data_IF_566404815042
#
_entry.id   IF_566404815042
#
_cell.length_a   1.000
_cell.length_b   1.000
_cell.length_c   1.000
_cell.angle_alpha   90.00
_cell.angle_beta   90.00
_cell.angle_gamma   90.00
#
_symmetry.space_group_name_H-M   'P 1'
#
loop_
_entity.id
_entity.type
_entity.pdbx_description
1 polymer ?
#
# COMPACT_ATOMS: atom_id res chain seq x y z
N UNK A 1 -29.00 -3.63 1.43
CA UNK A 1 -28.80 -4.50 2.62
C UNK A 1 -27.30 -4.63 2.61
N UNK A 2 -26.48 -4.29 4.12
CA UNK A 2 -25.27 -3.90 4.04
C UNK A 2 -24.45 -5.66 4.09
N UNK A 3 -25.12 -6.06 4.61
CA UNK A 3 -24.45 -7.74 5.65
C UNK A 3 -25.66 -8.66 4.73
N UNK A 4 -24.98 -10.12 4.52
CA UNK A 4 -25.44 -10.93 4.19
C UNK A 4 -26.08 -11.76 5.21
N UNK A 5 -26.78 -12.86 5.65
CA UNK A 5 -27.50 -13.95 6.74
C UNK A 5 -26.24 -13.96 7.64
N UNK A 6 -25.17 -14.45 6.94
CA UNK A 6 -24.36 -15.27 7.51
C UNK A 6 -23.08 -14.14 7.79
N UNK A 7 -23.70 -12.89 7.94
CA UNK A 7 -23.10 -11.83 8.57
C UNK A 7 -22.01 -11.04 7.66
N UNK A 8 -21.32 -11.79 6.49
CA UNK A 8 -20.95 -11.16 5.21
C UNK A 8 -20.80 -10.09 4.74
N UNK A 9 -20.65 -9.16 4.53
CA UNK A 9 -20.98 -8.05 3.74
C UNK A 9 -21.37 -8.43 2.40
N UNK A 10 -22.68 -7.94 2.10
CA UNK A 10 -23.36 -8.13 0.84
C UNK A 10 -23.06 -7.63 -0.09
N UNK A 11 -22.85 -8.90 -1.51
CA UNK A 11 -22.41 -8.26 -2.48
C UNK A 11 -23.16 -7.23 -3.38
N UNK A 12 -24.52 -7.36 -3.41
CA UNK A 12 -24.96 -5.93 -3.71
C UNK A 12 -24.69 -4.79 -3.02
N UNK A 13 -24.20 -4.40 -1.71
CA UNK A 13 -23.90 -3.17 -1.66
C UNK A 13 -22.29 -3.20 -1.93
N UNK A 14 -21.17 -4.11 -2.20
CA UNK A 14 -20.21 -4.26 -2.51
C UNK A 14 -19.70 -3.86 -3.99
N UNK A 15 -21.36 -3.93 -4.66
CA UNK A 15 -21.17 -3.67 -6.10
C UNK A 15 -20.40 -1.86 -5.98
N UNK A 16 -18.90 -2.03 -7.05
CA UNK A 16 -18.06 -0.46 -7.35
C UNK A 16 -17.66 -0.60 -6.23
N UNK A 17 -16.90 -1.06 -4.37
CA UNK A 17 -16.13 -1.29 -3.82
C UNK A 17 -15.07 -2.07 -3.76
N UNK A 18 -14.24 -1.65 -3.31
CA UNK A 18 -13.07 -2.55 -3.11
C UNK A 18 -13.61 -3.13 -1.40
N UNK A 19 -12.65 -4.16 -1.03
CA UNK A 19 -12.08 -4.92 0.01
C UNK A 19 -11.14 -5.24 0.18
N UNK A 20 -10.54 -5.49 1.65
CA UNK A 20 -9.05 -5.27 1.68
C UNK A 20 -9.31 -5.80 3.42
N UNK A 21 -8.37 -7.76 3.37
CA UNK A 21 -8.51 -7.72 4.75
C UNK A 21 -6.95 -6.48 5.74
N UNK A 22 -7.36 -6.29 6.64
CA UNK A 22 -6.59 -5.82 7.70
C UNK A 22 -6.26 -6.42 8.98
N UNK A 23 -5.57 -7.13 9.30
CA UNK A 23 -4.57 -6.91 10.87
C UNK A 23 -5.01 -6.04 11.64
N UNK A 24 -5.59 -7.13 12.96
CA UNK A 24 -6.67 -6.50 14.10
C UNK A 24 -6.36 -7.44 15.32
N UNK A 25 -6.48 -6.63 16.28
CA UNK A 25 -5.93 -7.86 17.63
C UNK A 25 -7.09 -8.12 18.09
N UNK A 26 -7.45 -8.88 19.22
CA UNK A 26 -8.43 -8.39 19.99
C UNK A 26 -9.68 -7.75 20.04
N UNK A 27 -9.25 -6.56 19.69
CA UNK A 27 -9.79 -4.66 19.54
C UNK A 27 -8.69 -4.31 18.29
N UNK A 28 -10.17 -3.24 18.27
CA UNK A 28 -10.13 -2.23 17.28
C UNK A 28 -8.67 -1.31 18.21
N UNK A 29 -8.01 -1.49 17.07
CA UNK A 29 -6.00 -0.20 18.04
C UNK A 29 -6.99 0.92 16.78
N UNK A 30 -5.80 1.73 17.39
CA UNK A 30 -6.13 3.32 17.41
C UNK A 30 -5.66 3.23 15.53
N UNK A 31 -4.36 2.59 15.23
CA UNK A 31 -4.55 2.69 13.93
C UNK A 31 -4.99 2.19 12.62
N UNK A 32 -6.14 1.26 13.31
CA UNK A 32 -7.33 0.94 12.55
C UNK A 32 -8.61 2.07 12.44
N UNK A 33 -8.26 2.66 13.89
CA UNK A 33 -9.19 3.80 13.83
C UNK A 33 -9.07 4.99 13.04
N UNK A 34 -8.00 5.64 12.76
CA UNK A 34 -7.06 6.36 12.15
C UNK A 34 -7.61 6.13 10.89
N UNK A 35 -7.12 5.18 10.18
CA UNK A 35 -7.60 4.42 8.52
C UNK A 35 -9.11 4.45 8.28
N UNK A 36 -9.71 4.38 9.33
CA UNK A 36 -11.06 4.53 8.87
C UNK A 36 -11.83 6.35 8.79
N UNK A 37 -11.46 6.83 10.13
CA UNK A 37 -11.67 7.99 9.87
C UNK A 37 -11.13 9.11 8.96
N UNK A 38 -9.89 8.73 7.94
CA UNK A 38 -9.28 9.63 7.33
C UNK A 38 -10.47 8.86 5.63
N UNK A 39 -10.78 7.89 5.75
CA UNK A 39 -11.34 7.20 4.57
C UNK A 39 -12.67 8.44 4.61
N UNK A 40 -13.54 8.44 5.90
CA UNK A 40 -14.47 9.62 6.19
C UNK A 40 -14.40 10.76 5.94
N UNK A 41 -13.23 11.19 6.14
CA UNK A 41 -13.11 12.41 5.81
C UNK A 41 -12.78 12.87 3.98
N UNK A 42 -12.29 12.00 3.40
CA UNK A 42 -12.12 11.78 1.97
C UNK A 42 -13.40 11.58 1.59
N UNK A 43 -14.62 11.53 2.44
CA UNK A 43 -15.94 11.44 1.57
C UNK A 43 -16.70 12.59 2.19
N UNK A 44 -16.57 13.15 2.79
CA UNK A 44 -16.99 13.96 3.73
C UNK A 44 -18.27 13.27 4.72
N UNK A 45 -17.68 12.05 4.74
CA UNK A 45 -18.81 11.57 6.44
C UNK A 45 -18.16 12.30 7.47
N UNK A 46 -19.26 12.56 8.36
CA UNK A 46 -18.83 13.44 9.87
C UNK A 46 -19.30 12.56 10.84
N UNK A 47 -19.92 11.30 10.16
CA UNK A 47 -20.14 10.16 11.84
C UNK A 47 -20.08 8.70 10.67
N UNK A 48 -20.42 8.33 12.25
CA UNK A 48 -20.15 6.21 11.67
C UNK A 48 -21.67 6.28 12.21
N UNK A 49 -22.13 4.61 11.43
CA UNK A 49 -23.10 4.20 12.77
C UNK A 49 -22.29 3.00 13.11
N UNK A 50 -22.57 2.89 14.51
CA UNK A 50 -21.77 1.29 15.01
C UNK A 50 -23.31 0.19 15.23
N UNK A 51 -22.59 -1.07 14.62
CA UNK A 51 -23.64 -2.21 15.64
C UNK A 51 -23.05 -3.30 16.08
N UNK A 52 -23.01 -3.86 17.20
CA UNK A 52 -22.55 -5.07 17.74
C UNK A 52 -23.24 -6.00 16.76
N UNK A 53 -22.88 -6.64 16.40
CA UNK A 53 -23.35 -8.21 15.38
C UNK A 53 -24.02 -8.99 16.38
N UNK A 54 -25.39 -8.92 16.30
CA UNK A 54 -26.46 -10.03 17.11
C UNK A 54 -26.93 -9.44 18.12
N UNK A 55 -26.45 -8.09 18.68
CA UNK A 55 -27.08 -7.50 19.49
C UNK A 55 -27.72 -5.87 18.71
N UNK A 56 -28.72 -5.62 19.49
CA UNK A 56 -29.33 -4.22 19.19
C UNK A 56 -29.19 -3.22 20.47
N UNK A 57 -28.62 -1.94 20.23
CA UNK A 57 -29.32 -1.09 19.11
C UNK A 57 -27.89 -0.76 18.28
N UNK A 58 -28.50 0.12 17.37
CA UNK A 58 -27.55 0.89 16.02
C UNK A 58 -27.28 2.01 17.24
N UNK A 59 -25.79 2.55 17.40
CA UNK A 59 -25.40 3.46 17.84
C UNK A 59 -24.57 4.63 16.22
N UNK A 60 -25.14 5.76 16.59
CA UNK A 60 -24.28 6.57 16.02
C UNK A 60 -23.75 7.46 16.71
N UNK A 61 -22.48 7.72 16.24
CA UNK A 61 -21.27 8.00 16.85
C UNK A 61 -19.99 9.36 15.54
N UNK A 62 -20.00 10.26 15.95
CA UNK A 62 -18.98 10.72 15.59
C UNK A 62 -17.56 10.57 15.13
N UNK A 63 -17.08 9.43 16.36
CA UNK A 63 -15.69 9.10 16.71
C UNK A 63 -16.11 7.60 16.73
N UNK A 64 -14.96 6.64 16.29
CA UNK A 64 -15.06 5.42 16.31
C UNK A 64 -14.09 4.87 18.26
N UNK A 65 -14.93 4.62 18.49
CA UNK A 65 -14.85 4.18 20.07
C UNK A 65 -13.39 3.56 19.94
N UNK A 66 -12.12 4.14 19.91
CA UNK A 66 -10.67 3.86 19.64
C UNK A 66 -10.32 2.98 20.98
N UNK A 67 -11.03 2.62 21.78
CA UNK A 67 -11.33 2.02 23.48
C UNK A 67 -11.54 0.56 23.01
N UNK A 68 -10.80 -0.01 24.39
CA UNK A 68 -11.36 -1.39 25.06
C UNK A 68 -12.14 -1.60 24.40
N UNK A 69 -13.40 -1.02 24.46
CA UNK A 69 -14.95 -1.44 23.78
C UNK A 69 -15.25 -2.40 22.48
N UNK A 70 -14.62 -1.63 21.68
CA UNK A 70 -15.04 -2.49 19.98
C UNK A 70 -14.25 -4.10 20.25
N UNK A 71 -15.08 -4.31 20.34
CA UNK A 71 -14.66 -5.99 19.88
C UNK A 71 -15.61 -7.02 18.84
N UNK A 72 -14.60 -7.92 18.61
CA UNK A 72 -16.16 -9.17 17.36
C UNK A 72 -16.94 -9.64 18.40
N UNK A 73 -17.91 -9.45 17.33
CA UNK A 73 -18.51 -9.17 15.96
C UNK A 73 -18.93 -7.59 15.88
N UNK A 74 -18.35 -6.78 15.08
CA UNK A 74 -19.10 -5.43 15.08
C UNK A 74 -18.88 -4.77 13.51
N UNK A 75 -20.30 -4.47 13.39
CA UNK A 75 -19.88 -3.32 12.06
C UNK A 75 -19.67 -2.10 12.09
N UNK A 76 -19.19 -1.44 11.50
CA UNK A 76 -19.21 0.38 11.34
C UNK A 76 -19.04 0.54 9.97
N UNK A 77 -20.17 1.72 9.72
CA UNK A 77 -20.23 2.59 8.85
C UNK A 77 -20.64 3.25 7.97
N UNK A 78 -20.26 4.24 7.18
CA UNK A 78 -20.45 5.49 7.01
C UNK A 78 -22.38 5.62 6.75
N UNK A 79 -22.86 6.86 6.71
CA UNK A 79 -24.28 7.03 6.34
C UNK A 79 -24.90 7.07 4.97
N UNK A 80 -23.88 7.02 3.92
CA UNK A 80 -23.53 7.57 3.19
C UNK A 80 -23.69 6.35 2.15
N UNK A 81 -23.22 5.12 2.92
CA UNK A 81 -22.76 3.51 2.56
C UNK A 81 -21.44 3.73 1.48
N UNK A 82 -20.82 4.77 1.93
CA UNK A 82 -19.33 5.04 0.82
C UNK A 82 -18.30 4.17 1.69
N UNK A 83 -18.62 3.38 2.98
CA UNK A 83 -17.53 2.75 3.32
C UNK A 83 -18.06 1.97 4.82
N UNK A 84 -17.40 1.01 4.84
CA UNK A 84 -17.78 -0.04 6.32
C UNK A 84 -15.83 -0.74 6.68
N UNK A 85 -16.08 -0.87 8.20
CA UNK A 85 -15.13 -1.96 9.01
C UNK A 85 -16.34 -3.22 9.07
N UNK A 86 -15.98 -4.02 9.00
CA UNK A 86 -16.48 -5.57 9.73
C UNK A 86 -15.25 -6.21 10.56
N UNK A 87 -15.54 -6.23 11.76
CA UNK A 87 -14.95 -6.68 12.63
C UNK A 87 -15.68 -7.98 12.94
N UNK A 88 -15.17 -9.14 12.28
CA UNK A 88 -15.99 -10.37 12.42
C UNK A 88 -15.35 -11.07 13.11
N UNK A 89 -13.92 -11.44 13.58
CA UNK A 89 -13.36 -12.46 14.65
C UNK A 89 -11.97 -11.51 15.04
N UNK A 90 -11.34 -11.77 15.89
CA UNK A 90 -9.91 -11.79 16.31
C UNK A 90 -9.04 -12.14 15.12
N UNK A 91 -7.78 -11.03 14.89
CA UNK A 91 -7.15 -11.20 14.09
C UNK A 91 -7.24 -10.03 12.94
N UNK A 92 -8.34 -9.90 12.43
CA UNK A 92 -8.58 -9.34 11.36
C UNK A 92 -9.78 -8.29 11.40
N UNK A 93 -9.54 -7.31 10.18
CA UNK A 93 -10.86 -6.75 10.23
C UNK A 93 -10.95 -6.61 8.28
N UNK A 94 -12.55 -6.15 7.73
CA UNK A 94 -12.36 -6.80 6.43
C UNK A 94 -12.90 -4.82 6.28
N UNK A 95 -11.78 -3.82 5.60
CA UNK A 95 -12.71 -3.00 5.28
C UNK A 95 -12.81 -2.90 3.68
N UNK A 96 -14.15 -1.98 3.62
CA UNK A 96 -14.49 -2.27 2.14
C UNK A 96 -14.92 -0.65 2.14
N UNK A 97 -15.36 0.33 1.18
CA UNK A 97 -15.76 1.33 0.65
C UNK A 97 -15.49 1.43 -1.21
N UNK A 98 -15.97 2.79 -1.45
CA UNK A 98 -15.60 3.10 -2.79
C UNK A 98 -14.42 3.81 -2.87
N UNK A 99 -13.61 4.34 -3.85
CA UNK A 99 -11.86 4.57 -4.66
C UNK A 99 -11.98 5.89 -3.78
N UNK A 100 -12.22 6.90 -3.55
CA UNK A 100 -11.40 7.78 -2.24
C UNK A 100 -11.70 7.46 -1.41
N UNK A 101 -12.70 6.63 -0.16
CA UNK A 101 -12.77 6.35 1.16
C UNK A 101 -11.00 5.12 1.32
N UNK A 102 -11.22 4.04 0.04
CA UNK A 102 -10.16 3.30 0.01
C UNK A 102 -8.84 4.21 0.13
N UNK A 103 -8.59 5.16 -0.87
CA UNK A 103 -7.33 5.70 -1.36
C UNK A 103 -7.48 6.01 0.00
N UNK A 104 -7.74 7.27 1.06
CA UNK A 104 -7.81 7.48 1.98
C UNK A 104 -7.31 6.24 3.34
N UNK A 105 -8.09 5.77 3.69
CA UNK A 105 -8.23 4.30 4.94
C UNK A 105 -6.97 3.44 4.57
N UNK A 106 -6.51 3.23 3.14
CA UNK A 106 -5.53 2.28 2.79
C UNK A 106 -4.43 3.07 1.91
N UNK A 107 -3.68 4.27 2.56
CA UNK A 107 -2.42 4.78 2.32
C UNK A 107 -1.44 3.65 1.21
N UNK A 108 -1.10 2.86 1.65
CA UNK A 108 -0.21 1.73 1.06
C UNK A 108 -1.13 0.86 -0.15
N UNK A 109 -1.97 1.49 -0.52
CA UNK A 109 -2.90 0.59 -1.35
C UNK A 109 -3.41 -0.90 -1.58
N UNK A 110 -4.95 -0.75 -1.95
CA UNK A 110 -5.72 -2.29 -2.01
C UNK A 110 -5.15 -3.53 -1.71
N UNK A 111 -4.08 -3.67 -3.22
CA UNK A 111 -3.04 -4.85 -3.03
C UNK A 111 -2.28 -4.94 -2.28
N UNK A 112 -1.52 -3.89 -1.99
CA UNK A 112 -0.24 -4.10 -1.07
C UNK A 112 -0.90 -4.84 0.38
N UNK A 113 -1.74 -3.91 1.09
CA UNK A 113 -2.52 -4.35 2.67
C UNK A 113 -2.93 -5.65 2.23
N UNK A 114 -3.48 -6.33 0.83
CA UNK A 114 -3.97 -7.66 0.68
C UNK A 114 -2.70 -8.49 0.92
N UNK A 115 -1.39 -8.43 0.38
CA UNK A 115 -0.33 -9.41 0.54
C UNK A 115 0.15 -9.28 2.04
N UNK A 116 0.34 -8.02 2.55
CA UNK A 116 0.66 -7.94 4.05
C UNK A 116 -0.41 -8.85 4.90
N UNK A 117 -1.27 -8.72 4.25
CA UNK A 117 -2.24 -9.54 5.20
C UNK A 117 -1.83 -11.02 4.46
N UNK A 118 -1.62 -11.18 3.37
CA UNK A 118 -1.07 -12.81 3.16
C UNK A 118 -0.08 -13.10 4.43
N UNK A 119 1.13 -12.14 4.20
CA UNK A 119 2.57 -12.23 5.03
C UNK A 119 2.13 -13.20 6.53
N UNK A 120 1.04 -12.12 7.14
CA UNK A 120 0.39 -11.97 8.51
C UNK A 120 -0.09 -13.41 8.29
N UNK A 121 -1.20 -13.61 7.51
CA UNK A 121 -1.70 -15.39 8.03
C UNK A 121 -0.91 -16.02 8.00
N UNK A 122 -0.17 -16.39 7.16
CA UNK A 122 1.09 -17.38 7.35
C UNK A 122 1.75 -17.48 8.57
N UNK A 123 2.60 -16.13 8.56
CA UNK A 123 3.25 -16.44 9.48
C UNK A 123 2.02 -16.74 11.04
N UNK A 124 0.70 -16.09 11.20
CA UNK A 124 0.15 -16.74 12.20
C UNK A 124 -0.66 -18.03 11.85
N UNK A 125 -0.37 -18.94 10.72
CA UNK A 125 -1.63 -20.22 10.10
C UNK A 125 -1.19 -21.16 11.46
N UNK A 126 -0.63 -21.23 12.37
CA UNK A 126 -0.26 -22.44 13.78
C UNK A 126 -1.50 -22.31 15.03
N UNK A 127 -1.53 -20.65 15.10
CA UNK A 127 -2.23 -20.13 15.99
C UNK A 127 -3.85 -20.04 15.57
N UNK A 128 -4.02 -19.46 14.08
CA UNK A 128 -5.06 -18.65 13.70
C UNK A 128 -5.16 -19.31 12.14
N UNK A 129 -5.81 -20.21 11.85
CA UNK A 129 -5.67 -21.40 10.72
C UNK A 129 -6.15 -20.51 9.38
N UNK A 130 -7.75 -20.14 10.14
CA UNK A 130 -8.79 -19.19 9.76
C UNK A 130 -8.18 -18.12 8.65
N UNK A 131 -7.29 -17.57 9.32
CA UNK A 131 -6.59 -16.06 8.35
C UNK A 131 -6.51 -16.56 7.07
N UNK A 132 -5.83 -18.38 6.89
CA UNK A 132 -5.33 -18.26 5.45
C UNK A 132 -6.84 -18.02 4.57
N UNK A 133 -8.34 -18.78 5.21
CA UNK A 133 -8.97 -18.49 4.27
C UNK A 133 -9.36 -17.15 3.85
N UNK A 134 -9.13 -16.05 4.72
CA UNK A 134 -9.55 -14.89 4.31
C UNK A 134 -8.28 -14.24 3.50
N UNK A 135 -7.11 -14.41 3.83
CA UNK A 135 -6.14 -14.32 3.05
C UNK A 135 -6.21 -14.91 1.68
N UNK A 136 -6.67 -16.05 0.94
CA UNK A 136 -7.48 -16.81 0.38
C UNK A 136 -8.04 -16.51 -0.59
N UNK A 137 -8.95 -15.49 -0.24
CA UNK A 137 -10.99 -14.83 -0.72
C UNK A 137 -9.76 -13.38 -1.26
N UNK A 138 -9.28 -13.24 -0.40
CA UNK A 138 -8.94 -11.22 -1.09
C UNK A 138 -7.10 -11.57 -1.38
N UNK A 139 -6.94 -11.74 -2.43
CA UNK A 139 -5.79 -12.06 -3.07
C UNK A 139 -5.52 -10.92 -4.11
N UNK A 140 -4.17 -10.42 -3.63
CA UNK A 140 -3.84 -8.86 -4.43
C UNK A 140 -4.42 -9.32 -6.10
N UNK A 141 -4.78 -8.45 -6.70
CA UNK A 141 -5.26 -8.77 -8.03
C UNK A 141 -4.26 -8.06 -8.95
N UNK A 142 -2.81 -7.27 -8.76
CA UNK A 142 -1.97 -7.56 -9.37
C UNK A 142 -0.83 -7.76 -8.93
N UNK A 143 -0.06 -9.04 -9.84
CA UNK A 143 1.39 -9.21 -9.69
C UNK A 143 2.54 -8.15 -9.32
N UNK A 144 3.36 -8.54 -8.45
CA UNK A 144 4.16 -7.70 -8.04
C UNK A 144 5.86 -7.29 -8.96
N UNK A 145 5.76 -6.09 -9.58
CA UNK A 145 7.28 -6.45 -10.38
C UNK A 145 8.27 -6.78 -9.99
N UNK A 146 9.43 -7.16 -10.30
CA UNK A 146 10.74 -6.77 -9.97
C UNK A 146 11.75 -6.18 -10.96
N UNK A 147 11.29 -6.10 -12.45
CA UNK A 147 11.97 -5.83 -13.14
C UNK A 147 11.41 -4.88 -14.06
N UNK A 148 12.06 -3.79 -14.17
CA UNK A 148 11.32 -2.70 -15.07
C UNK A 148 10.67 -3.48 -17.17
N UNK A 149 11.51 -4.33 -16.88
CA UNK A 149 10.79 -4.73 -18.56
C UNK A 149 9.99 -5.54 -18.14
N UNK A 150 9.30 -6.15 -16.72
CA UNK A 150 7.88 -7.00 -16.94
C UNK A 150 6.61 -5.96 -16.79
N UNK A 151 6.91 -4.42 -16.27
CA UNK A 151 5.99 -3.42 -16.18
C UNK A 151 5.21 -2.97 -17.37
N UNK A 152 4.07 -3.31 -18.02
CA UNK A 152 3.10 -2.81 -18.74
C UNK A 152 3.11 -1.35 -18.95
N UNK A 153 3.04 -0.91 -20.38
CA UNK A 153 3.25 0.13 -20.85
C UNK A 153 2.30 1.41 -20.36
N UNK A 154 0.91 0.78 -20.03
CA UNK A 154 -0.02 1.96 -19.91
C UNK A 154 -0.54 1.82 -18.49
N UNK A 155 0.21 1.90 -17.76
CA UNK A 155 0.71 1.34 -16.20
C UNK A 155 1.20 3.17 -15.20
N UNK A 156 0.87 3.00 -14.35
CA UNK A 156 1.44 4.13 -13.98
C UNK A 156 2.67 3.82 -13.20
N UNK A 157 2.76 2.84 -12.84
CA UNK A 157 4.75 2.23 -13.06
C UNK A 157 5.76 2.24 -13.95
N UNK A 158 5.05 2.41 -15.30
CA UNK A 158 5.48 2.11 -16.91
C UNK A 158 6.16 4.02 -16.33
N UNK A 159 4.79 5.07 -16.31
CA UNK A 159 5.43 5.98 -16.23
C UNK A 159 6.45 6.56 -15.37
N UNK A 160 6.24 6.07 -14.05
CA UNK A 160 7.67 6.35 -13.04
C UNK A 160 8.88 6.19 -13.68
N UNK A 161 9.22 5.08 -14.49
CA UNK A 161 10.09 4.16 -15.28
C UNK A 161 10.67 5.91 -16.38
N UNK A 162 9.52 5.94 -16.90
CA UNK A 162 9.32 7.24 -17.94
C UNK A 162 10.14 8.71 -16.95
N UNK A 163 9.68 8.66 -15.87
CA UNK A 163 10.31 9.81 -15.42
C UNK A 163 11.24 9.67 -14.82
N UNK A 164 11.82 8.94 -14.53
CA UNK A 164 13.02 8.37 -14.13
C UNK A 164 13.91 8.73 -15.59
N UNK A 165 13.98 7.81 -16.69
CA UNK A 165 14.48 8.39 -17.78
C UNK A 165 14.76 9.50 -18.19
N UNK A 166 13.50 10.29 -18.00
CA UNK A 166 13.34 11.79 -18.83
C UNK A 166 14.33 12.44 -17.62
N UNK A 167 14.47 12.57 -16.18
CA UNK A 167 15.15 13.59 -15.54
C UNK A 167 16.21 12.80 -14.91
N UNK A 168 17.10 11.67 -15.45
CA UNK A 168 18.49 10.95 -15.82
C UNK A 168 18.89 12.00 -16.75
N UNK A 169 18.25 11.78 -17.78
CA UNK A 169 19.01 12.46 -19.20
C UNK A 169 18.70 13.89 -18.96
N UNK A 170 18.61 14.86 -18.33
CA UNK A 170 18.10 16.19 -17.97
C UNK A 170 17.00 17.06 -18.76
N UNK A 171 16.35 16.04 -19.56
CA UNK A 171 14.96 16.44 -20.02
C UNK A 171 13.85 17.03 -19.38
N UNK A 172 13.97 16.37 -18.46
CA UNK A 172 12.87 16.88 -17.25
C UNK A 172 13.44 17.70 -15.58
N UNK A 173 12.86 19.03 -15.58
CA UNK A 173 13.62 19.57 -14.57
C UNK A 173 12.92 19.08 -13.36
N UNK A 174 14.10 19.15 -11.92
CA UNK A 174 13.80 18.64 -11.00
C UNK A 174 12.10 19.25 -10.63
N UNK A 175 11.90 20.25 -10.56
CA UNK A 175 10.30 21.00 -9.54
C UNK A 175 9.17 19.71 -10.45
N UNK A 176 9.67 19.38 -11.72
CA UNK A 176 8.36 19.00 -12.26
C UNK A 176 8.33 17.96 -12.31
N UNK A 177 9.43 16.60 -12.27
CA UNK A 177 9.63 15.53 -11.71
C UNK A 177 9.13 15.10 -10.34
N UNK A 178 9.55 16.16 -9.61
CA UNK A 178 9.24 16.04 -7.86
C UNK A 178 7.63 15.71 -8.09
N UNK A 179 6.94 16.85 -8.45
CA UNK A 179 5.69 17.17 -8.62
C UNK A 179 5.02 15.39 -9.45
N UNK A 180 5.58 15.05 -10.42
CA UNK A 180 4.73 13.99 -11.51
C UNK A 180 5.59 12.66 -10.61
N UNK A 181 6.50 12.41 -10.15
CA UNK A 181 6.72 11.43 -9.40
C UNK A 181 5.74 11.19 -7.86
N UNK A 182 5.11 12.00 -7.19
CA UNK A 182 4.43 11.83 -6.37
C UNK A 182 2.86 11.58 -6.85
N UNK A 183 2.17 12.37 -8.40
CA UNK A 183 1.02 12.38 -8.47
C UNK A 183 1.12 10.48 -8.83
N UNK A 184 2.02 10.08 -9.42
CA UNK A 184 2.50 9.12 -10.35
C UNK A 184 2.67 7.98 -9.19
N UNK A 185 3.16 8.34 -7.94
CA UNK A 185 3.02 7.12 -6.48
C UNK A 185 1.63 6.80 -6.45
N UNK A 186 0.98 7.55 -5.98
CA UNK A 186 -0.56 8.10 -5.90
C UNK A 186 -1.39 7.07 -6.84
N UNK A 187 -1.31 7.30 -8.03
CA UNK A 187 -2.22 6.78 -9.18
C UNK A 187 -1.52 5.48 -9.47
N UNK A 188 -0.48 4.95 -9.14
CA UNK A 188 -0.01 3.43 -9.08
C UNK A 188 -0.69 2.46 -7.77
N UNK A 189 -0.46 3.21 -6.45
CA UNK A 189 -1.59 2.71 -5.18
C UNK A 189 -2.73 2.42 -5.41
N UNK A 190 -3.04 3.64 -5.82
CA UNK A 190 -4.88 4.00 -6.49
C UNK A 190 -5.84 2.40 -7.06
N UNK A 191 -4.47 2.17 -8.51
CA UNK A 191 -4.56 1.35 -9.39
C UNK A 191 -4.23 -0.34 -8.56
N UNK A 192 -3.61 -0.17 -7.59
CA UNK A 192 -2.70 -1.56 -6.68
C UNK A 192 -1.94 -2.46 -7.78
N UNK A 193 -1.33 -1.52 -8.18
CA UNK A 193 -0.16 -1.55 -9.00
C UNK A 193 1.02 -2.18 -7.74
N UNK A 194 1.92 -2.69 -8.04
CA UNK A 194 2.92 -2.91 -7.17
C UNK A 194 4.21 -3.67 -7.78
N UNK A 195 5.30 -3.33 -7.06
CA UNK A 195 6.56 -3.68 -7.35
C UNK A 195 7.32 -4.29 -6.01
N UNK A 196 8.49 -4.93 -6.54
CA UNK A 196 9.13 -5.73 -5.28
C UNK A 196 10.56 -5.76 -5.77
N UNK A 197 11.42 -6.01 -4.45
CA UNK A 197 12.55 -6.31 -5.11
C UNK A 197 13.76 -4.95 -5.56
N UNK A 198 14.69 -5.15 -6.60
CA UNK A 198 15.83 -4.06 -6.89
C UNK A 198 15.01 -2.81 -7.23
N UNK A 199 13.53 -2.92 -8.29
CA UNK A 199 12.58 -2.11 -8.89
C UNK A 199 11.84 -1.19 -7.58
N UNK A 200 11.66 -1.84 -6.44
CA UNK A 200 10.95 -1.60 -4.84
C UNK A 200 12.43 -0.81 -4.56
N UNK A 201 13.44 -1.06 -4.36
CA UNK A 201 14.25 -0.48 -3.64
C UNK A 201 14.43 1.24 -4.26
N UNK A 202 14.87 0.78 -5.78
CA UNK A 202 14.88 1.96 -6.51
C UNK A 202 14.12 2.80 -6.11
N UNK A 203 12.74 3.02 -5.79
CA UNK A 203 11.31 3.65 -5.94
C UNK A 203 11.41 4.47 -4.57
N UNK A 204 11.51 3.32 -3.68
CA UNK A 204 11.66 4.26 -2.23
C UNK A 204 13.16 5.20 -1.91
N UNK A 205 14.25 4.72 -3.12
CA UNK A 205 15.48 5.45 -2.48
C UNK A 205 15.20 6.82 -3.35
N UNK A 206 14.14 6.95 -4.25
CA UNK A 206 13.89 8.14 -4.80
C UNK A 206 12.85 8.87 -4.03
N UNK A 207 12.19 8.07 -3.48
CA UNK A 207 11.40 8.77 -2.43
C UNK A 207 12.14 9.04 -1.76
N UNK A 208 12.93 8.85 -0.49
CA UNK A 208 13.38 9.42 0.20
C UNK A 208 14.26 10.45 -0.70
N UNK A 209 15.08 10.57 -1.74
CA UNK A 209 15.92 11.92 -2.78
C UNK A 209 15.12 13.06 -2.32
N UNK A 210 13.16 12.34 -2.64
CA UNK A 210 12.84 13.64 -2.62
C UNK A 210 12.34 14.25 -1.92
N UNK A 211 12.07 13.42 -0.71
CA UNK A 211 12.16 13.81 0.95
C UNK A 211 13.15 15.20 1.15
N UNK A 212 14.17 15.13 0.82
CA UNK A 212 15.21 15.38 0.85
C UNK A 212 15.90 16.61 -0.09
N UNK A 213 14.43 16.79 -0.90
CA UNK A 213 14.30 18.06 -2.18
C UNK A 213 13.69 19.17 -1.98
N UNK A 214 13.53 19.98 -1.25
CA UNK A 214 12.87 21.21 -1.29
C UNK A 214 12.89 22.04 -2.94
N UNK A 215 11.20 22.32 -3.68
CA UNK A 215 11.11 22.83 -4.50
C UNK A 215 10.93 24.26 -4.34
N UNK A 216 10.87 24.47 -3.32
CA UNK A 216 10.83 26.74 -2.87
C UNK A 216 12.20 26.86 -2.24
N UNK A 217 13.46 27.00 -3.62
CA UNK A 217 14.61 27.22 -2.71
C UNK A 217 14.80 28.64 -1.70
N UNK A 218 13.25 29.25 -1.62
CA UNK A 218 13.69 30.11 -0.44
C UNK A 218 13.55 29.55 0.98
N UNK A 219 12.34 28.12 0.90
CA UNK A 219 12.73 27.51 1.44
C UNK A 219 13.16 26.13 2.52
N UNK A 220 14.15 26.25 1.31
CA UNK A 220 15.48 25.38 1.36
C UNK A 220 16.53 25.39 2.86
N UNK A 221 16.37 23.73 3.73
CA UNK A 221 17.31 23.97 4.60
C UNK A 221 18.82 23.71 3.89
N UNK A 222 19.72 23.99 4.78
CA UNK A 222 21.76 23.79 4.26
C UNK A 222 21.45 21.93 4.11
N UNK A 223 20.73 21.56 4.26
CA UNK A 223 20.77 20.44 4.38
C UNK A 223 20.22 19.54 3.02
N UNK A 224 19.04 20.30 2.29
CA UNK A 224 18.52 20.01 1.38
C UNK A 224 19.61 19.67 -0.06
N UNK A 225 18.97 18.64 -0.58
CA UNK A 225 19.58 18.40 -1.87
C UNK A 225 19.25 19.60 -3.21
N UNK A 226 19.85 20.51 -3.18
CA UNK A 226 19.71 21.04 -4.79
C UNK A 226 19.44 20.00 -6.00
N UNK A 227 18.63 21.03 -6.98
CA UNK A 227 18.29 20.13 -7.93
C UNK A 227 19.49 19.61 -9.09
N UNK A 228 20.60 19.72 -8.79
CA UNK A 228 21.60 19.12 -9.75
C UNK A 228 22.16 17.55 -8.96
N UNK A 229 22.34 18.09 -7.35
CA UNK A 229 22.39 17.08 -6.95
C UNK A 229 21.31 15.53 -6.53
N UNK A 230 19.90 16.25 -6.64
CA UNK A 230 18.72 15.65 -6.56
C UNK A 230 18.91 14.54 -8.03
N UNK A 231 19.44 15.30 -9.19
CA UNK A 231 19.51 14.87 -10.62
C UNK A 231 20.84 13.50 -10.59
N UNK A 232 21.97 14.06 -10.19
CA UNK A 232 22.81 12.85 -9.77
C UNK A 232 22.84 11.79 -9.51
N UNK A 233 22.21 11.95 -8.17
CA UNK A 233 22.20 10.77 -7.35
C UNK A 233 20.47 9.98 -8.12
N UNK A 234 19.71 10.84 -8.62
CA UNK A 234 18.46 9.86 -9.30
C UNK A 234 19.17 8.82 -10.17
N UNK A 235 20.51 9.53 -11.19
CA UNK A 235 20.75 9.02 -12.11
C UNK A 235 21.96 7.72 -11.96
N UNK A 236 22.54 8.28 -10.48
CA UNK A 236 23.09 7.00 -9.87
C UNK A 236 22.09 5.81 -9.44
N UNK A 237 21.25 5.80 -8.69
CA UNK A 237 20.46 4.61 -8.53
C UNK A 237 20.16 3.93 -9.28
N UNK A 238 19.48 4.83 -10.69
CA UNK A 238 19.24 4.36 -11.75
C UNK A 238 19.55 3.46 -12.09
N UNK A 239 20.96 3.65 -12.53
CA UNK A 239 21.58 3.44 -13.76
C UNK A 239 22.72 1.90 -12.35
N UNK A 240 22.40 1.98 -11.38
CA UNK A 240 22.99 1.02 -10.41
C UNK A 240 21.56 -0.38 -10.86
N UNK A 241 20.41 0.04 -10.69
CA UNK A 241 19.31 -0.87 -10.71
C UNK A 241 19.47 -1.41 -12.66
N UNK A 242 19.66 -1.06 -13.22
CA UNK A 242 19.96 -1.32 -14.87
C UNK A 242 20.96 -2.31 -15.44
N UNK A 243 22.26 -1.96 -14.41
CA UNK A 243 23.02 -2.86 -14.70
C UNK A 243 23.36 -4.28 -14.35
N UNK A 244 23.30 -4.97 -15.10
CA UNK A 244 23.52 -6.94 -14.88
C UNK A 244 24.25 -7.39 -13.49
N UNK A 245 23.44 -8.16 -12.87
CA UNK A 245 24.50 -8.79 -11.66
C UNK A 245 25.42 -9.46 -12.09
N UNK A 246 26.58 -8.25 -12.01
CA UNK A 246 28.03 -9.31 -12.71
C UNK A 246 27.88 -10.65 -11.61
N UNK A 247 27.67 -11.71 -12.22
CA UNK A 247 28.21 -12.72 -11.62
C UNK A 247 29.45 -12.78 -11.20
N UNK A 248 29.94 -13.10 -9.84
CA UNK A 248 31.61 -13.17 -10.16
C UNK A 248 32.11 -14.09 -10.59
N UNK A 249 32.65 -14.69 -11.54
CA UNK A 249 33.46 -16.11 -12.11
C UNK A 249 34.20 -16.39 -11.09
N UNK A 250 33.72 -17.24 -10.42
CA UNK A 250 34.45 -18.51 -9.54
C UNK A 250 35.66 -18.74 -10.32
N UNK A 251 37.07 -18.42 -10.24
CA UNK A 251 38.58 -18.82 -10.30
C UNK A 251 37.97 -20.43 -11.23
N UNK A 252 38.53 -20.22 -12.10
CA UNK A 252 39.11 -21.73 -12.69
C UNK A 252 40.67 -22.49 -11.87
N UNK A 253 39.84 -23.24 -11.14
CA UNK A 253 40.97 -24.39 -10.13
C UNK A 253 42.00 -24.78 -11.37
N UNK A 254 43.40 -24.22 -11.01
CA UNK A 254 44.42 -24.47 -11.59
C UNK A 254 44.59 -26.19 -11.54
N UNK A 255 44.74 -27.08 -12.69
CA UNK A 255 45.40 -28.15 -12.74
C UNK A 255 46.73 -28.55 -12.76
N UNK A 256 47.23 -29.23 -11.42
CA UNK A 256 48.42 -29.17 -11.33
C UNK A 256 48.74 -30.67 -10.97
N UNK A 257 49.35 -31.47 -11.85
CA UNK A 257 49.75 -33.02 -11.82
C UNK A 257 50.41 -33.07 -10.63
N UNK A 258 50.66 -33.85 -9.99
CA UNK A 258 51.29 -35.01 -9.33
C UNK A 258 52.39 -35.94 -9.66
N UNK A 259 53.48 -35.31 -10.11
CA UNK A 259 54.76 -36.77 -9.78
C UNK A 259 55.41 -36.61 -8.45
N UNK A 260 55.78 -37.91 -8.19
CA UNK A 260 56.81 -38.08 -7.19
C UNK A 260 56.21 -38.91 -6.26
#
# INVERSE_FOLDING_TARGET
MLLTLDGNLAPSWLSGKSVTPLTAGERLGAILADRVMAGCRSTGATHLRYAPLGADPIVTTSAIPADVTTRPSTLLWTPDHQGALLFPAPGHVLLAGTKPFMTAAVPEGTDAARARFTRYACKQAARHPELLAVAATYVPTHHAWSDAAEVPPDTATAHHLNLLREFSNGTLPAPTFAYAWWQTRRTAKSNGERVRGPLEELFNHVFLLLEDYEVAPELAEPTDLTAPELQAAVTEAYRDTQAPALIPSEGAASAAPGQG
#
